data_IF_439315611763
#
_entry.id   IF_439315611763
#
_cell.length_a   1.000
_cell.length_b   1.000
_cell.length_c   1.000
_cell.angle_alpha   90.00
_cell.angle_beta   90.00
_cell.angle_gamma   90.00
#
_symmetry.space_group_name_H-M   'P 1'
#
loop_
_entity.id
_entity.type
_entity.pdbx_description
1 polymer ?
#
# COMPACT_ATOMS: atom_id res chain seq x y z
N UNK A 1 -3.73 7.83 17.60
CA UNK A 1 -4.94 7.18 16.77
C UNK A 1 -4.56 6.30 16.10
N UNK A 2 -5.30 5.22 15.97
CA UNK A 2 -5.09 3.80 15.52
C UNK A 2 -5.43 3.53 14.32
N UNK A 3 -4.96 2.55 13.09
CA UNK A 3 -5.14 2.32 12.24
C UNK A 3 -6.07 1.13 12.32
N UNK A 4 -7.01 1.10 12.03
CA UNK A 4 -8.67 0.16 12.71
C UNK A 4 -8.00 -1.56 11.83
N UNK A 5 -7.89 -1.39 10.61
CA UNK A 5 -7.60 -2.60 10.31
C UNK A 5 -6.89 -3.72 10.65
N UNK A 6 -5.57 -3.52 11.16
CA UNK A 6 -4.53 -3.74 12.09
C UNK A 6 -4.60 -3.79 13.01
N UNK A 7 -4.96 -2.43 13.54
CA UNK A 7 -5.32 -2.50 15.11
C UNK A 7 -3.62 -1.94 15.55
N UNK A 8 -3.02 -0.96 15.29
CA UNK A 8 -1.80 -0.73 15.19
C UNK A 8 -1.69 0.91 15.70
N UNK A 9 -1.07 1.26 16.00
CA UNK A 9 -0.75 2.53 15.92
C UNK A 9 -0.63 3.74 15.12
N UNK A 10 -0.83 4.38 14.72
CA UNK A 10 -0.88 5.40 13.33
C UNK A 10 0.52 5.47 12.48
N UNK A 11 1.70 6.19 13.61
CA UNK A 11 2.60 5.70 13.21
C UNK A 11 3.96 4.89 13.08
N UNK A 12 3.34 3.63 13.25
CA UNK A 12 3.69 1.94 13.31
C UNK A 12 3.01 1.98 11.75
N UNK A 13 1.75 2.19 11.41
CA UNK A 13 1.06 1.80 10.03
C UNK A 13 1.44 2.72 8.84
N UNK A 14 2.05 4.21 9.14
CA UNK A 14 2.10 4.94 8.41
C UNK A 14 3.83 4.33 7.91
N UNK A 15 5.06 3.86 8.67
CA UNK A 15 6.24 3.76 9.10
C UNK A 15 6.36 2.07 8.26
N UNK A 16 5.34 1.18 8.11
CA UNK A 16 5.03 0.18 6.99
C UNK A 16 4.55 0.43 6.02
N UNK A 17 3.77 1.44 5.73
CA UNK A 17 3.26 1.88 4.45
C UNK A 17 4.76 2.18 3.71
N UNK A 18 5.42 3.82 4.21
CA UNK A 18 6.47 4.41 3.43
C UNK A 18 7.54 3.46 3.08
N UNK A 19 7.63 2.17 4.26
CA UNK A 19 8.70 1.59 3.92
C UNK A 19 8.40 0.03 3.11
N UNK A 20 7.27 0.47 2.35
CA UNK A 20 7.03 -0.76 1.48
C UNK A 20 7.36 -0.90 0.28
N UNK A 21 7.46 -1.65 -0.53
CA UNK A 21 7.55 -1.26 -1.90
C UNK A 21 5.99 -0.87 -2.72
N UNK A 22 5.14 -0.71 -2.22
CA UNK A 22 3.96 -0.61 -2.80
C UNK A 22 3.90 1.49 -2.45
N UNK A 23 4.56 1.82 -1.90
CA UNK A 23 4.93 3.11 -1.65
C UNK A 23 6.34 3.40 -2.97
N UNK A 24 6.89 2.97 -3.01
CA UNK A 24 8.14 2.91 -3.78
C UNK A 24 7.27 2.77 -5.60
N UNK A 25 6.31 2.01 -5.97
CA UNK A 25 5.38 1.93 -7.07
C UNK A 25 5.00 2.93 -7.18
N UNK A 26 4.49 3.67 -5.94
CA UNK A 26 3.73 4.84 -6.01
C UNK A 26 4.33 6.07 -6.34
N UNK A 27 5.60 6.04 -6.14
CA UNK A 27 6.19 7.22 -6.14
C UNK A 27 6.71 7.10 -7.54
N UNK A 28 7.01 5.74 -8.58
CA UNK A 28 7.36 5.64 -9.74
C UNK A 28 6.40 5.74 -10.92
N UNK A 29 6.27 6.51 -11.97
CA UNK A 29 5.69 7.41 -12.50
C UNK A 29 5.42 6.29 -13.73
N UNK A 30 6.55 5.34 -14.33
CA UNK A 30 6.29 4.55 -15.03
C UNK A 30 5.12 3.23 -14.88
N UNK A 31 4.80 3.06 -13.69
CA UNK A 31 3.41 2.62 -13.29
C UNK A 31 2.54 2.82 -13.20
N UNK A 32 2.15 4.33 -13.38
CA UNK A 32 0.89 5.21 -13.62
C UNK A 32 0.13 4.57 -12.20
N UNK A 33 0.88 4.48 -10.81
CA UNK A 33 -0.11 4.00 -9.72
C UNK A 33 -0.10 5.47 -9.10
N UNK A 34 0.32 6.56 -9.25
CA UNK A 34 0.45 7.89 -8.51
C UNK A 34 -1.40 8.27 -9.04
N UNK A 35 -1.67 7.84 -10.32
CA UNK A 35 -2.90 7.93 -10.71
C UNK A 35 -4.06 7.52 -10.28
N UNK A 36 -3.71 6.37 -9.60
CA UNK A 36 -5.06 5.63 -9.25
C UNK A 36 -5.50 6.29 -7.64
N UNK A 37 -6.69 5.65 -7.73
CA UNK A 37 -7.30 6.28 -5.86
C UNK A 37 -6.69 5.63 -5.13
N UNK A 38 -6.52 6.66 -3.68
CA UNK A 38 -6.24 6.20 -2.72
C UNK A 38 -6.33 4.60 -1.99
N UNK A 39 -7.75 4.56 -2.29
CA UNK A 39 -8.76 3.04 -1.65
C UNK A 39 -7.66 1.78 -2.85
N UNK A 40 -7.59 2.19 -4.49
CA UNK A 40 -6.91 0.87 -4.80
C UNK A 40 -5.66 0.92 -4.42
N UNK A 41 -4.61 2.01 -4.25
CA UNK A 41 -3.82 2.10 -3.24
C UNK A 41 -3.45 0.90 -2.15
N UNK A 42 -4.66 0.98 -1.34
CA UNK A 42 -4.60 0.78 0.16
C UNK A 42 -4.55 -1.00 -0.26
N UNK A 43 -5.87 -1.26 -1.20
CA UNK A 43 -6.03 -2.93 -1.36
C UNK A 43 -4.69 -3.82 -1.77
N UNK A 44 -3.97 -2.77 -2.62
CA UNK A 44 -2.84 -3.29 -2.74
C UNK A 44 -1.75 -3.67 -1.95
N UNK A 45 -1.81 -2.78 -0.96
CA UNK A 45 -0.65 -2.76 0.03
C UNK A 45 -1.18 -4.17 0.88
N UNK A 46 -2.43 -4.00 1.09
CA UNK A 46 -3.48 -5.12 1.89
C UNK A 46 -2.88 -6.21 1.20
N UNK A 47 -3.06 -6.34 0.36
CA UNK A 47 -3.03 -7.94 -0.65
C UNK A 47 -1.32 -8.00 -0.76
N UNK A 48 -0.35 -6.91 -0.62
CA UNK A 48 1.11 -7.20 -0.16
C UNK A 48 1.43 -7.73 0.94
N UNK A 49 0.26 -7.32 2.34
CA UNK A 49 0.82 -7.84 3.69
C UNK A 49 0.40 -8.75 3.57
N UNK A 50 -0.96 -9.74 2.96
CA UNK A 50 -1.67 -11.23 3.32
C UNK A 50 -0.67 -12.08 2.21
N UNK A 51 -0.45 -11.43 1.03
CA UNK A 51 0.14 -12.43 0.29
C UNK A 51 2.14 -12.66 0.26
N UNK A 52 2.81 -11.42 0.98
CA UNK A 52 4.20 -11.41 0.18
C UNK A 52 4.70 -10.80 -0.19
N UNK A 53 3.70 -10.74 -2.07
CA UNK A 53 4.09 -9.97 -2.61
C UNK A 53 3.29 -9.20 -3.72
N UNK A 54 3.31 -8.37 -4.19
CA UNK A 54 2.33 -7.23 -4.91
C UNK A 54 1.53 -8.39 -5.72
N UNK A 55 -0.11 -8.22 -5.79
CA UNK A 55 -0.70 -8.90 -6.57
C UNK A 55 -1.22 -7.23 -7.58
N UNK A 56 -1.18 -7.44 -8.88
CA UNK A 56 -1.51 -6.57 -10.00
C UNK A 56 -2.70 -7.33 -10.74
N UNK A 57 -3.72 -6.89 -10.44
CA UNK A 57 -4.84 -7.49 -11.02
C UNK A 57 -4.54 -6.50 -12.57
N UNK A 58 -3.56 -7.79 -13.41
CA UNK A 58 -3.99 -7.40 -15.18
C UNK A 58 -5.36 -7.34 -15.57
N UNK A 59 -5.94 -6.05 -16.39
CA UNK A 59 -7.60 -6.10 -16.52
C UNK A 59 -6.96 -6.00 -18.07
#
# INVERSE_FOLDING_TARGET
MFATDQNIEYDEAMNKFYNSEVFEKLQDKETGLYLASPEYVYDLFKDKLNFGHIVQAEI
#
